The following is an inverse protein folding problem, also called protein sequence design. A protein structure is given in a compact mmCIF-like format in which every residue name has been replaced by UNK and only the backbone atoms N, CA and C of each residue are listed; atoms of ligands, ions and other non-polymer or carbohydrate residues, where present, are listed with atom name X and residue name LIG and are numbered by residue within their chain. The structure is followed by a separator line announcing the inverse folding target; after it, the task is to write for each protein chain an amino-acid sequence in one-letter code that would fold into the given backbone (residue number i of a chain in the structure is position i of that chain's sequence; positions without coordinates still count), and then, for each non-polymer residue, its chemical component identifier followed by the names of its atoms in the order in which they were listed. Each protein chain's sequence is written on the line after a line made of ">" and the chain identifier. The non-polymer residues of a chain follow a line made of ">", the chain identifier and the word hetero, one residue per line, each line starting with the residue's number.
data_IF_366467493747
#
_entry.id   IF_366467493747
#
_cell.length_a   1.000
_cell.length_b   1.000
_cell.length_c   1.000
_cell.angle_alpha   90.00
_cell.angle_beta   90.00
_cell.angle_gamma   90.00
#
_symmetry.space_group_name_H-M   'P 1'
#
loop_
_entity.id
_entity.type
_entity.pdbx_description
1 polymer ?
#
# COMPACT_ATOMS: atom_id res chain seq x y z
N UNK A 1 -69.48 -13.80 16.15
CA UNK A 1 -68.02 -13.05 15.42
C UNK A 1 -67.19 -13.21 16.10
N UNK A 2 -66.36 -13.76 14.71
CA UNK A 2 -65.02 -14.35 14.61
C UNK A 2 -64.56 -13.25 13.32
N UNK A 3 -63.58 -12.08 13.37
CA UNK A 3 -63.35 -11.88 11.80
C UNK A 3 -62.09 -12.36 12.01
N UNK A 4 -61.60 -12.63 10.74
CA UNK A 4 -60.16 -13.26 10.79
C UNK A 4 -59.80 -12.18 9.21
N UNK A 5 -58.79 -11.66 9.85
CA UNK A 5 -58.10 -10.64 9.03
C UNK A 5 -57.57 -11.41 8.09
N UNK A 6 -57.38 -11.17 7.10
CA UNK A 6 -56.34 -11.30 5.65
C UNK A 6 -55.62 -10.82 5.52
N UNK A 7 -54.09 -11.08 6.21
CA UNK A 7 -52.66 -10.11 5.89
C UNK A 7 -52.37 -10.06 4.10
N UNK A 8 -52.40 -9.06 3.35
CA UNK A 8 -51.99 -8.88 2.33
C UNK A 8 -50.37 -8.94 1.67
N UNK A 9 -50.06 -9.58 1.68
CA UNK A 9 -48.56 -9.50 1.33
C UNK A 9 -47.92 -8.75 0.31
N UNK A 10 -47.78 -7.63 0.49
CA UNK A 10 -46.50 -6.76 -0.63
C UNK A 10 -45.28 -6.95 -1.26
N UNK A 11 -45.89 -7.57 -1.93
CA UNK A 11 -44.50 -8.07 -2.98
C UNK A 11 -43.33 -6.52 -3.01
N UNK A 12 -42.52 -7.02 -2.64
CA UNK A 12 -41.46 -5.81 -3.09
C UNK A 12 -40.54 -5.88 -4.18
N UNK A 13 -40.56 -5.53 -5.42
CA UNK A 13 -40.02 -5.79 -6.34
C UNK A 13 -38.40 -5.56 -5.85
N UNK A 14 -37.91 -6.89 -6.27
CA UNK A 14 -36.39 -7.29 -6.02
C UNK A 14 -35.80 -5.96 -7.50
N UNK A 15 -35.14 -5.57 -7.26
CA UNK A 15 -34.18 -4.12 -8.11
C UNK A 15 -33.25 -5.69 -8.37
N UNK A 16 -33.37 -6.30 -9.76
CA UNK A 16 -32.17 -6.75 -10.34
C UNK A 16 -31.06 -5.83 -10.18
N UNK A 17 -30.18 -5.59 -9.31
CA UNK A 17 -29.02 -4.99 -10.07
C UNK A 17 -28.38 -5.86 -11.29
N UNK A 18 -28.23 -5.01 -12.42
CA UNK A 18 -27.38 -5.72 -13.70
C UNK A 18 -26.59 -5.38 -13.11
N UNK A 19 -25.52 -6.25 -12.93
CA UNK A 19 -23.77 -6.66 -12.69
C UNK A 19 -23.80 -5.83 -14.30
N UNK A 20 -22.98 -4.99 -14.55
CA UNK A 20 -21.96 -4.28 -15.19
C UNK A 20 -20.97 -5.96 -16.14
N UNK A 21 -21.37 -6.41 -16.88
CA UNK A 21 -21.07 -7.74 -17.66
C UNK A 21 -19.56 -6.42 -18.02
N UNK A 22 -18.72 -6.01 -17.76
CA UNK A 22 -17.40 -4.89 -18.24
C UNK A 22 -15.74 -5.30 -17.19
N UNK A 23 -15.23 -5.81 -18.14
CA UNK A 23 -13.53 -5.93 -17.84
C UNK A 23 -13.54 -7.46 -16.56
N UNK A 24 -13.42 -8.35 -17.22
CA UNK A 24 -13.24 -9.40 -15.85
C UNK A 24 -11.49 -9.16 -15.42
N UNK A 25 -10.35 -9.32 -14.46
CA UNK A 25 -9.62 -9.09 -14.55
C UNK A 25 -8.86 -10.44 -14.30
N UNK A 26 -7.86 -10.78 -14.40
CA UNK A 26 -6.85 -12.11 -14.52
C UNK A 26 -5.33 -11.45 -13.41
N UNK A 27 -5.58 -13.03 -12.19
CA UNK A 27 -4.13 -12.74 -11.47
C UNK A 27 -3.12 -13.64 -11.48
N UNK A 28 -1.64 -13.05 -11.77
CA UNK A 28 -0.89 -13.98 -12.34
C UNK A 28 0.24 -13.79 -11.23
N UNK A 29 0.13 -15.01 -10.24
CA UNK A 29 1.10 -14.83 -9.15
C UNK A 29 2.63 -15.09 -9.61
N UNK A 30 3.70 -13.92 -9.85
CA UNK A 30 4.86 -13.74 -10.39
C UNK A 30 5.92 -14.42 -9.59
N UNK A 31 6.05 -14.30 -8.20
CA UNK A 31 7.36 -14.41 -7.33
C UNK A 31 6.74 -14.72 -6.08
N UNK A 32 7.36 -15.80 -5.57
CA UNK A 32 7.25 -15.73 -4.32
C UNK A 32 8.38 -16.97 -3.35
N UNK A 33 8.64 -16.74 -2.15
CA UNK A 33 9.59 -17.98 -1.45
C UNK A 33 9.04 -19.10 -1.17
N UNK A 34 7.95 -19.55 -1.37
CA UNK A 34 7.72 -21.07 -2.02
C UNK A 34 7.78 -21.96 -3.26
N UNK A 35 8.52 -22.83 -3.52
CA UNK A 35 8.76 -23.47 -4.70
C UNK A 35 7.44 -24.11 -5.56
N UNK A 36 6.56 -23.36 -6.77
CA UNK A 36 5.97 -23.94 -7.26
C UNK A 36 4.96 -23.02 -7.12
N UNK A 37 4.92 -22.59 -6.19
CA UNK A 37 3.67 -21.05 -6.06
C UNK A 37 3.54 -19.68 -7.09
N UNK A 38 4.74 -19.98 -7.42
CA UNK A 38 4.97 -18.25 -8.65
C UNK A 38 5.70 -18.53 -9.77
N UNK A 39 5.60 -17.52 -10.39
CA UNK A 39 6.86 -18.14 -11.86
C UNK A 39 8.16 -18.30 -11.19
N UNK A 40 8.53 -17.40 -10.49
CA UNK A 40 9.85 -17.33 -10.21
C UNK A 40 9.91 -17.67 -8.46
N UNK A 41 10.98 -18.54 -7.84
CA UNK A 41 11.04 -19.07 -6.53
C UNK A 41 12.19 -17.72 -6.19
N UNK A 42 11.85 -17.14 -4.81
CA UNK A 42 13.20 -15.83 -4.42
C UNK A 42 13.15 -16.20 -2.81
N UNK A 43 13.84 -16.79 -2.22
CA UNK A 43 13.99 -16.99 -0.90
C UNK A 43 13.59 -15.78 -0.11
N UNK A 44 14.09 -14.89 -0.34
CA UNK A 44 13.92 -13.17 0.50
C UNK A 44 12.80 -13.01 -0.01
N UNK A 45 11.84 -13.18 -0.70
CA UNK A 45 10.57 -12.44 -0.84
C UNK A 45 9.48 -12.90 0.25
N UNK A 46 9.74 -13.05 1.64
CA UNK A 46 8.53 -13.40 2.77
C UNK A 46 8.45 -11.84 3.72
N UNK A 47 6.87 -12.31 3.35
CA UNK A 47 6.01 -11.07 4.03
C UNK A 47 6.26 -9.57 2.87
N UNK A 48 6.11 -9.59 1.74
CA UNK A 48 6.57 -7.94 1.20
C UNK A 48 5.33 -7.34 1.70
N UNK A 49 6.09 -5.90 2.08
CA UNK A 49 4.55 -4.92 2.49
C UNK A 49 4.75 -4.06 1.48
N UNK A 50 5.72 -2.79 1.34
CA UNK A 50 5.80 -1.56 0.50
C UNK A 50 5.95 -2.18 -0.41
N UNK A 51 6.11 -1.34 -1.88
CA UNK A 51 6.91 -1.06 -3.28
C UNK A 51 7.40 0.61 -3.64
N UNK A 52 8.63 -0.06 -4.53
CA UNK A 52 8.86 1.43 -4.90
C UNK A 52 8.95 1.35 -6.10
N UNK A 53 9.06 2.08 -7.06
CA UNK A 53 10.12 2.35 -8.14
C UNK A 53 10.09 3.86 -8.82
N UNK A 54 11.21 4.29 -9.38
CA UNK A 54 11.43 5.52 -10.10
C UNK A 54 11.10 5.74 -11.52
N UNK A 55 10.83 5.86 -12.13
CA UNK A 55 10.06 5.99 -13.62
C UNK A 55 10.38 4.91 -14.70
N UNK A 56 11.85 4.79 -14.14
CA UNK A 56 12.91 3.62 -15.01
C UNK A 56 13.85 2.80 -14.49
N UNK A 57 13.68 2.42 -12.57
CA UNK A 57 14.36 1.86 -11.73
C UNK A 57 13.65 0.35 -12.25
N UNK A 58 14.23 -0.52 -11.56
CA UNK A 58 13.80 -2.14 -11.21
C UNK A 58 12.24 -1.63 -10.30
N UNK A 59 11.72 -2.36 -10.34
CA UNK A 59 10.83 -2.39 -8.60
C UNK A 59 11.26 -2.82 -7.41
N UNK A 60 11.60 -2.31 -6.53
CA UNK A 60 11.88 -2.99 -5.20
C UNK A 60 10.63 -2.81 -4.15
N UNK A 61 11.16 -3.74 -3.30
CA UNK A 61 10.13 -4.29 -2.40
C UNK A 61 10.40 -4.42 -1.03
N UNK A 62 9.73 -3.85 -0.10
CA UNK A 62 10.11 -4.14 1.58
C UNK A 62 10.05 -5.70 1.78
N UNK A 63 10.96 -6.22 1.83
CA UNK A 63 10.42 -8.20 2.49
C UNK A 63 10.67 -8.20 3.68
N UNK A 64 9.30 -7.67 4.32
CA UNK A 64 9.06 -7.37 5.98
C UNK A 64 9.99 -8.94 6.91
N UNK A 65 9.73 -9.98 6.34
CA UNK A 65 9.70 -11.20 6.84
C UNK A 65 11.27 -11.64 6.65
N UNK A 66 12.01 -11.14 6.05
CA UNK A 66 13.39 -10.77 5.45
C UNK A 66 14.67 -10.42 5.72
N UNK A 67 14.12 -9.18 6.39
CA UNK A 67 14.96 -7.37 6.89
C UNK A 67 15.60 -7.43 5.78
N UNK A 68 15.07 -7.40 4.51
CA UNK A 68 16.31 -6.76 3.43
C UNK A 68 15.03 -6.30 2.19
N UNK A 69 15.87 -5.39 1.50
CA UNK A 69 14.58 -5.01 -0.24
C UNK A 69 15.47 -6.15 -1.11
N UNK A 70 14.57 -6.89 -1.98
CA UNK A 70 14.45 -6.95 -3.32
C UNK A 70 14.48 -6.13 -4.19
N UNK A 71 15.16 -6.39 -5.67
CA UNK A 71 14.58 -5.73 -6.55
C UNK A 71 14.20 -6.56 -7.99
N UNK A 72 13.10 -6.59 -8.64
CA UNK A 72 12.36 -6.88 -10.04
C UNK A 72 12.57 -6.35 -11.29
N UNK A 73 12.44 -6.97 -12.09
CA UNK A 73 12.79 -6.13 -13.46
C UNK A 73 11.72 -7.45 -14.78
N UNK A 74 11.59 -6.46 -15.70
CA UNK A 74 10.77 -7.12 -16.45
C UNK A 74 9.46 -7.55 -16.63
N UNK A 75 8.36 -8.67 -16.84
CA UNK A 75 7.27 -8.40 -16.29
C UNK A 75 6.63 -8.16 -17.10
N UNK A 76 7.08 -7.09 -18.51
CA UNK A 76 5.90 -5.94 -19.32
C UNK A 76 5.34 -7.01 -20.29
N UNK A 77 4.29 -6.95 -20.89
CA UNK A 77 3.45 -7.79 -21.36
C UNK A 77 3.58 -8.90 -21.54
N UNK A 78 3.43 -9.12 -20.50
CA UNK A 78 3.19 -10.99 -19.67
C UNK A 78 4.26 -11.86 -19.66
N UNK A 79 5.68 -11.00 -20.10
CA UNK A 79 6.86 -11.97 -19.97
C UNK A 79 7.50 -12.03 -18.46
N UNK A 80 8.44 -13.16 -18.58
CA UNK A 80 8.67 -13.61 -16.92
C UNK A 80 9.50 -12.36 -17.00
N UNK A 81 9.40 -12.16 -14.94
CA UNK A 81 10.84 -10.94 -14.60
C UNK A 81 11.75 -11.53 -14.29
N UNK A 82 12.49 -10.71 -13.92
CA UNK A 82 13.61 -11.33 -13.28
C UNK A 82 13.94 -10.69 -11.93
N UNK A 83 14.93 -11.58 -11.15
CA UNK A 83 15.42 -11.31 -10.15
C UNK A 83 17.16 -10.46 -10.52
N UNK A 84 16.89 -8.83 -9.98
CA UNK A 84 18.27 -8.25 -10.19
C UNK A 84 19.00 -8.84 -9.08
N UNK A 85 20.43 -8.85 -9.35
CA UNK A 85 21.22 -9.23 -7.88
C UNK A 85 22.07 -8.44 -7.44
N UNK A 86 21.00 -7.51 -6.91
CA UNK A 86 20.89 -6.69 -5.40
C UNK A 86 19.89 -7.13 -4.30
N UNK A 87 20.49 -7.46 -3.36
CA UNK A 87 19.83 -7.42 -2.07
C UNK A 87 20.01 -6.18 -1.14
N UNK A 88 19.22 -5.97 -0.61
CA UNK A 88 19.74 -4.25 0.37
C UNK A 88 19.52 -4.86 1.44
N UNK A 89 20.23 -5.19 2.78
CA UNK A 89 20.24 -5.14 4.49
C UNK A 89 19.10 -4.06 4.85
N UNK A 90 18.03 -3.91 5.24
CA UNK A 90 17.32 -2.78 6.33
C UNK A 90 17.89 -2.97 7.62
N UNK A 91 18.64 -2.24 8.44
CA UNK A 91 19.17 -2.20 9.51
C UNK A 91 17.66 -2.25 10.47
N UNK A 92 17.63 -2.63 11.37
CA UNK A 92 16.16 -3.07 12.64
C UNK A 92 15.47 -3.80 12.04
N UNK A 93 14.91 -4.41 10.99
CA UNK A 93 14.32 -5.19 10.22
C UNK A 93 12.90 -4.86 10.14
N UNK A 94 12.27 -6.14 9.57
CA UNK A 94 10.62 -5.97 9.46
C UNK A 94 10.49 -4.60 8.98
N UNK A 95 11.44 -4.14 7.18
CA UNK A 95 11.17 -2.93 6.84
C UNK A 95 9.36 -3.02 6.17
N UNK A 96 8.49 -2.17 6.24
CA UNK A 96 7.05 -2.01 5.81
C UNK A 96 7.07 -0.95 4.43
N UNK A 97 6.89 0.17 4.79
CA UNK A 97 6.91 1.13 3.46
C UNK A 97 8.70 1.64 2.93
N UNK A 98 8.53 1.96 1.23
CA UNK A 98 9.59 2.21 0.86
C UNK A 98 9.22 3.49 -0.27
N UNK A 99 9.93 4.18 -0.46
CA UNK A 99 9.77 5.10 -1.65
C UNK A 99 10.86 5.20 -1.89
N UNK A 100 10.78 6.06 -3.26
CA UNK A 100 12.28 6.31 -4.29
C UNK A 100 12.38 7.63 -4.02
N UNK A 101 13.48 8.44 -3.63
CA UNK A 101 13.64 9.57 -3.52
C UNK A 101 14.00 10.25 -5.16
N UNK A 102 13.25 10.87 -5.55
CA UNK A 102 13.19 11.77 -6.79
C UNK A 102 14.36 13.23 -6.49
N UNK A 103 15.17 13.03 -5.08
CA UNK A 103 15.30 14.63 -4.61
C UNK A 103 16.80 14.77 -4.78
N UNK A 104 17.56 16.04 -4.56
CA UNK A 104 18.77 15.94 -3.94
C UNK A 104 19.09 15.65 -2.23
N UNK A 105 17.56 15.59 -1.62
CA UNK A 105 17.93 15.86 -0.35
C UNK A 105 17.90 14.80 0.68
N UNK A 106 18.07 14.46 1.80
CA UNK A 106 17.66 13.31 2.32
C UNK A 106 19.38 12.38 2.33
N UNK A 107 20.64 13.02 2.28
CA UNK A 107 21.56 12.82 2.01
C UNK A 107 22.03 11.73 3.16
N UNK A 108 22.74 10.39 2.37
CA UNK A 108 23.25 9.74 3.19
C UNK A 108 24.75 9.86 3.53
N UNK A 109 25.19 9.71 4.68
CA UNK A 109 26.53 9.55 5.02
C UNK A 109 27.01 8.19 5.78
N UNK A 110 28.21 8.13 4.69
CA UNK A 110 28.54 6.87 5.44
C UNK A 110 29.88 6.88 5.35
N UNK A 111 31.09 5.72 5.68
CA UNK A 111 32.96 5.79 5.65
C UNK A 111 33.34 5.92 4.08
N UNK A 112 32.70 5.63 3.05
CA UNK A 112 33.05 5.94 1.70
C UNK A 112 32.45 7.11 1.05
N UNK A 113 31.42 7.44 1.51
CA UNK A 113 30.98 9.11 0.66
C UNK A 113 30.05 9.49 1.44
N UNK A 114 29.66 10.61 0.51
CA UNK A 114 27.83 11.18 1.23
C UNK A 114 27.38 11.14 -0.34
N UNK A 115 26.12 11.09 -0.56
CA UNK A 115 25.34 10.93 -1.60
C UNK A 115 24.12 11.14 -0.87
N UNK A 116 22.74 11.49 -2.03
CA UNK A 116 21.44 11.62 -1.83
C UNK A 116 21.29 9.85 -1.89
N UNK A 117 20.22 9.89 -0.65
CA UNK A 117 19.06 8.19 -0.59
C UNK A 117 18.86 8.36 -2.49
N UNK A 118 18.87 6.76 -2.75
CA UNK A 118 18.00 6.57 -3.93
C UNK A 118 16.57 5.81 -3.36
N UNK A 119 16.38 5.17 -2.23
CA UNK A 119 15.63 4.62 -1.35
C UNK A 119 15.26 5.03 -0.25
N UNK A 120 14.28 4.99 0.65
CA UNK A 120 14.35 5.30 2.12
C UNK A 120 12.80 4.48 2.47
N UNK A 121 13.40 3.42 3.55
CA UNK A 121 12.36 2.94 3.89
C UNK A 121 11.91 3.28 5.73
N UNK A 122 10.91 3.28 6.55
CA UNK A 122 10.79 2.73 7.52
C UNK A 122 10.12 1.35 7.60
N UNK A 123 9.82 1.16 9.04
CA UNK A 123 9.85 -0.41 9.44
C UNK A 123 9.19 -0.39 11.14
N UNK A 124 8.45 -1.26 11.45
CA UNK A 124 7.75 -1.99 12.63
C UNK A 124 8.80 -1.67 13.76
N UNK A 125 10.45 -1.61 13.80
CA UNK A 125 11.16 -1.41 14.75
C UNK A 125 11.41 -0.12 14.75
N UNK A 126 10.46 0.89 14.42
CA UNK A 126 10.74 2.47 14.34
C UNK A 126 11.81 2.83 13.82
N UNK A 127 12.54 2.26 12.89
CA UNK A 127 13.56 2.74 12.00
C UNK A 127 13.11 3.51 11.05
N UNK A 128 13.39 4.55 10.63
CA UNK A 128 14.52 5.34 9.20
C UNK A 128 15.71 4.87 8.84
N UNK A 129 15.70 4.30 7.72
CA UNK A 129 17.10 3.38 7.13
C UNK A 129 16.65 4.39 5.33
N UNK A 130 18.20 4.75 4.80
CA UNK A 130 17.97 5.18 3.45
C UNK A 130 19.32 4.50 2.88
N UNK A 131 19.09 4.24 1.64
CA UNK A 131 20.19 3.52 0.88
C UNK A 131 20.62 4.49 -0.71
N UNK A 132 21.55 4.62 -0.50
CA UNK A 132 22.12 5.14 -2.04
C UNK A 132 23.69 4.12 -2.33
N UNK A 133 22.86 3.44 -3.99
CA UNK A 133 23.99 3.03 -5.01
C UNK A 133 25.28 4.05 -4.31
N UNK A 134 25.69 4.68 -4.99
CA UNK A 134 27.06 5.28 -4.43
C UNK A 134 27.81 5.15 -3.09
N UNK A 135 26.87 4.93 -2.07
CA UNK A 135 27.75 4.96 -0.48
C UNK A 135 27.59 4.26 0.26
N UNK A 136 26.49 3.14 0.21
CA UNK A 136 26.00 2.35 0.94
C UNK A 136 26.14 1.05 0.60
N UNK A 137 26.62 0.55 -0.16
CA UNK A 137 26.89 -0.99 -0.80
C UNK A 137 25.71 -1.50 -0.72
N UNK A 138 25.57 -2.81 0.10
CA UNK A 138 24.19 -3.90 0.54
C UNK A 138 23.65 -3.56 1.48
N UNK A 139 23.84 -2.64 2.59
CA UNK A 139 23.19 -2.25 3.23
C UNK A 139 22.64 -0.80 3.41
N UNK A 140 21.76 -0.79 3.50
CA UNK A 140 20.82 0.45 4.52
C UNK A 140 21.56 1.39 5.56
N UNK A 141 21.56 2.41 5.41
CA UNK A 141 21.69 3.20 6.77
C UNK A 141 20.87 3.73 7.76
N UNK A 142 21.28 3.71 9.31
CA UNK A 142 20.19 4.02 9.89
C UNK A 142 20.08 5.98 10.02
N UNK A 143 19.14 6.32 9.69
CA UNK A 143 19.10 7.99 9.83
C UNK A 143 18.06 8.11 11.28
N UNK A 144 17.12 7.31 11.34
CA UNK A 144 16.24 7.75 12.50
C UNK A 144 15.99 6.09 13.31
N UNK A 145 15.67 6.37 14.49
CA UNK A 145 15.35 5.25 15.10
C UNK A 145 14.46 5.92 16.53
N UNK A 146 13.39 4.97 16.86
CA UNK A 146 12.66 4.58 18.28
C UNK A 146 11.83 3.61 18.44
N UNK A 147 12.71 2.85 19.36
CA UNK A 147 11.94 1.26 19.62
C UNK A 147 10.63 1.39 19.82
N UNK A 148 10.03 2.77 20.18
CA UNK A 148 8.78 2.43 21.06
C UNK A 148 7.81 3.07 20.00
N UNK A 149 7.88 3.16 18.82
CA UNK A 149 7.27 3.23 17.51
C UNK A 149 7.18 2.08 16.49
N UNK A 150 5.72 2.10 16.10
CA UNK A 150 5.84 1.47 14.64
C UNK A 150 5.02 1.76 13.58
N UNK A 151 6.32 1.61 12.56
CA UNK A 151 5.62 2.60 11.34
C UNK A 151 5.30 1.32 10.35
N UNK A 152 4.06 1.80 9.22
CA UNK A 152 3.15 0.60 8.78
C UNK A 152 3.27 1.29 7.01
N UNK A 153 3.72 2.45 7.27
CA UNK A 153 3.74 3.05 5.30
C UNK A 153 4.47 4.65 5.71
N UNK A 154 5.07 5.02 4.76
CA UNK A 154 5.58 5.66 4.53
C UNK A 154 5.71 6.36 2.86
N UNK A 155 5.67 8.20 3.03
CA UNK A 155 5.37 8.59 1.62
C UNK A 155 6.55 9.74 1.63
N UNK A 156 6.77 10.11 0.21
CA UNK A 156 7.74 11.41 0.36
C UNK A 156 6.90 12.34 -0.77
N UNK A 157 6.76 14.02 -0.05
CA UNK A 157 6.02 14.43 -0.64
C UNK A 157 6.87 16.11 -0.52
N UNK A 158 5.98 17.10 -1.07
CA UNK A 158 6.75 18.42 -0.74
C UNK A 158 5.98 19.25 -0.32
N UNK A 159 6.07 20.30 0.62
CA UNK A 159 5.05 20.91 0.92
C UNK A 159 6.23 22.56 1.33
N UNK A 160 5.33 23.36 0.35
CA UNK A 160 5.90 24.92 0.24
C UNK A 160 7.84 25.12 0.01
N UNK A 161 7.54 24.01 -1.03
CA UNK A 161 9.15 23.42 -2.01
C UNK A 161 10.29 22.78 -1.11
N UNK A 162 9.82 22.53 0.16
CA UNK A 162 10.75 21.59 1.35
C UNK A 162 10.12 20.30 0.89
N UNK A 163 11.14 19.43 0.87
CA UNK A 163 10.85 17.41 0.77
C UNK A 163 10.78 17.13 2.02
N UNK A 164 9.21 16.55 2.27
CA UNK A 164 8.99 15.81 3.21
C UNK A 164 9.11 14.02 3.70
N UNK A 165 9.14 13.71 4.49
CA UNK A 165 9.03 11.96 4.62
C UNK A 165 7.89 12.21 5.52
N UNK A 166 6.53 11.45 5.29
CA UNK A 166 5.16 10.93 6.19
C UNK A 166 5.53 9.37 6.74
N UNK A 167 5.57 9.35 7.39
CA UNK A 167 5.21 7.97 8.64
C UNK A 167 4.28 7.59 8.89
N UNK A 168 4.23 6.72 8.84
CA UNK A 168 2.31 6.17 9.34
C UNK A 168 2.48 5.67 10.71
N UNK A 169 2.92 6.09 11.55
CA UNK A 169 3.47 6.11 13.07
C UNK A 169 2.02 5.22 13.80
N UNK A 170 1.56 3.65 13.39
CA UNK A 170 0.75 2.92 13.79
C UNK A 170 0.68 3.26 15.68
N UNK A 171 1.69 2.88 16.21
CA UNK A 171 1.56 2.60 18.02
C UNK A 171 1.19 3.86 18.46
N UNK A 172 1.64 4.80 17.86
CA UNK A 172 1.52 6.66 18.30
C UNK A 172 -0.07 7.10 17.88
N UNK A 173 -0.84 6.33 16.98
CA UNK A 173 -1.78 6.81 16.27
C UNK A 173 -1.95 8.81 15.45
N UNK A 174 -0.93 8.52 14.61
CA UNK A 174 -0.20 9.90 13.90
C UNK A 174 0.51 9.37 12.66
N UNK A 175 0.65 10.10 11.75
CA UNK A 175 1.77 10.93 11.18
C UNK A 175 3.00 11.34 11.53
N UNK A 176 4.22 10.42 11.78
CA UNK A 176 5.37 11.28 11.80
C UNK A 176 5.94 12.11 10.51
N UNK A 177 6.16 13.28 10.83
CA UNK A 177 7.02 13.95 9.38
C UNK A 177 8.00 14.27 9.52
N UNK A 178 9.38 14.15 8.93
CA UNK A 178 10.65 14.52 8.56
C UNK A 178 11.35 15.11 7.36
N UNK A 179 11.79 16.15 7.99
CA UNK A 179 12.83 17.13 6.52
C UNK A 179 13.29 16.23 6.13
N UNK A 180 14.32 17.14 5.59
CA UNK A 180 15.45 16.61 4.21
C UNK A 180 16.58 16.89 4.97
N UNK A 181 16.79 16.56 6.17
CA UNK A 181 17.96 15.62 6.85
C UNK A 181 17.46 14.47 7.78
N UNK A 182 16.32 13.81 7.74
CA UNK A 182 15.53 12.86 8.51
C UNK A 182 15.48 13.16 9.86
N UNK A 183 15.20 14.83 10.03
CA UNK A 183 14.81 15.14 11.64
C UNK A 183 13.63 14.96 11.62
N UNK A 184 13.03 14.88 12.71
CA UNK A 184 11.17 14.45 13.03
C UNK A 184 10.94 16.35 13.08
N UNK A 185 10.27 16.61 12.33
CA UNK A 185 9.64 18.03 12.44
C UNK A 185 8.30 17.86 13.37
N UNK A 186 7.94 18.70 13.76
CA UNK A 186 6.60 18.86 14.75
C UNK A 186 5.29 19.54 13.81
N UNK A 187 4.35 19.30 12.96
CA UNK A 187 3.36 19.89 12.65
C UNK A 187 1.79 19.59 13.52
N UNK A 188 1.85 20.93 14.23
CA UNK A 188 0.85 21.06 15.29
C UNK A 188 -0.79 21.02 14.25
N UNK A 189 -1.34 20.13 14.90
CA UNK A 189 -2.78 20.10 14.02
C UNK A 189 -3.06 19.45 12.77
N UNK A 190 -1.68 19.16 12.56
CA UNK A 190 -1.20 18.26 11.02
C UNK A 190 -2.11 16.76 11.24
N UNK A 191 -2.72 16.31 10.00
CA UNK A 191 -2.71 14.89 10.08
C UNK A 191 -3.79 14.10 11.14
N UNK A 192 -4.93 15.13 11.10
CA UNK A 192 -6.19 15.05 12.23
C UNK A 192 -7.35 15.12 11.53
N UNK A 193 -8.44 14.58 12.03
CA UNK A 193 -9.84 13.99 11.62
C UNK A 193 -10.32 13.99 12.93
N UNK A 194 -10.82 15.07 13.63
CA UNK A 194 -11.77 14.43 14.86
C UNK A 194 -13.09 13.40 14.69
N UNK A 195 -13.82 13.25 13.73
CA UNK A 195 -14.27 12.21 13.67
C UNK A 195 -13.98 10.74 13.28
N UNK A 196 -12.64 10.48 13.18
CA UNK A 196 -11.96 9.02 13.58
C UNK A 196 -12.43 8.53 15.05
N UNK A 197 -13.11 7.80 15.04
CA UNK A 197 -12.87 7.18 16.56
C UNK A 197 -11.98 7.07 17.57
N UNK A 198 -11.56 6.91 18.80
CA UNK A 198 -10.36 6.57 19.35
C UNK A 198 -10.09 4.91 18.68
N UNK A 199 -8.93 5.30 18.67
CA UNK A 199 -8.55 3.27 18.68
C UNK A 199 -8.08 3.10 17.34
N UNK A 200 -8.12 3.92 16.17
CA UNK A 200 -7.63 4.19 15.14
C UNK A 200 -6.84 4.67 14.72
N UNK A 201 -5.59 4.47 13.94
CA UNK A 201 -4.53 5.14 13.29
C UNK A 201 -4.37 4.86 12.10
N UNK A 202 -3.28 5.92 11.79
CA UNK A 202 -2.44 5.63 10.25
C UNK A 202 -1.91 4.25 9.67
N UNK A 203 -2.47 3.23 9.08
CA UNK A 203 -1.84 2.37 8.22
C UNK A 203 -1.42 2.66 7.44
N UNK A 204 -1.57 3.07 6.62
CA UNK A 204 -0.56 3.90 5.35
C UNK A 204 -0.86 4.92 4.88
N UNK A 205 0.21 5.42 4.32
CA UNK A 205 0.09 7.09 3.65
C UNK A 205 0.24 6.91 2.03
N UNK A 206 -0.04 7.47 1.14
CA UNK A 206 0.78 7.36 -0.08
C UNK A 206 0.56 8.84 -0.96
N UNK A 207 1.49 9.53 -1.58
CA UNK A 207 1.12 10.69 -2.46
C UNK A 207 0.64 10.07 -3.80
N UNK A 208 -0.34 10.91 -4.11
CA UNK A 208 -1.62 10.77 -5.28
C UNK A 208 -1.47 11.68 -5.34
N UNK A 209 -1.63 12.10 -6.90
CA UNK A 209 -2.30 13.04 -7.62
C UNK A 209 -1.89 14.52 -6.71
N UNK A 210 -0.84 14.64 -5.39
CA UNK A 210 -0.62 15.43 -5.28
C UNK A 210 -1.26 15.74 -3.80
N UNK A 211 -2.14 15.16 -3.46
CA UNK A 211 -2.35 15.13 -2.16
C UNK A 211 -2.02 13.62 -1.40
N UNK A 212 -1.35 13.77 -0.29
CA UNK A 212 -1.23 12.79 0.89
C UNK A 212 -3.20 11.61 1.14
N UNK A 213 -2.96 10.65 1.16
CA UNK A 213 -4.35 9.85 1.05
C UNK A 213 -3.34 8.82 2.20
N UNK A 214 -3.99 8.54 3.27
CA UNK A 214 -3.83 8.35 4.79
C UNK A 214 -5.50 7.09 4.76
N UNK A 215 -4.59 5.62 4.95
CA UNK A 215 -5.53 5.08 5.20
C UNK A 215 -5.68 4.77 6.91
N UNK A 216 -6.29 4.23 7.41
CA UNK A 216 -6.43 4.22 8.85
C UNK A 216 -7.03 2.72 9.40
N UNK A 217 -6.73 2.21 10.35
CA UNK A 217 -7.06 0.40 10.87
C UNK A 217 -7.46 0.71 12.12
N UNK A 218 -8.21 0.19 12.40
CA UNK A 218 -8.44 -0.48 14.27
C UNK A 218 -7.23 -1.20 14.87
N UNK A 219 -6.88 -0.65 15.74
CA UNK A 219 -5.65 -0.92 16.65
C UNK A 219 -6.24 -1.93 17.65
N UNK A 220 -5.39 -2.90 17.82
CA UNK A 220 -5.12 -4.13 18.72
C UNK A 220 -4.16 -3.49 19.61
N UNK A 221 -5.16 -4.23 20.83
CA UNK A 221 -4.74 -3.79 22.64
C UNK A 221 -3.23 -3.13 22.63
N UNK A 222 -2.18 -3.70 21.93
CA UNK A 222 -0.84 -3.69 21.89
C UNK A 222 -0.71 -2.11 21.06
N UNK A 223 -1.58 -1.91 20.25
CA UNK A 223 -1.26 -1.23 19.10
C UNK A 223 -0.14 -1.46 18.38
N UNK A 224 0.22 -2.57 18.29
CA UNK A 224 1.57 -2.77 17.09
C UNK A 224 0.70 -3.36 15.74
N UNK A 225 -0.82 -4.20 15.73
CA UNK A 225 -1.16 -4.27 14.69
C UNK A 225 -2.74 -4.26 14.79
N UNK A 226 -2.97 -4.29 13.18
CA UNK A 226 -4.43 -3.88 13.41
C UNK A 226 -5.79 -4.89 13.98
N UNK A 227 -7.10 -4.56 13.96
CA UNK A 227 -7.95 -5.40 14.28
C UNK A 227 -8.60 -5.91 12.83
N UNK A 228 -8.80 -6.87 12.27
CA UNK A 228 -9.25 -6.98 10.64
C UNK A 228 -10.12 -7.21 11.39
N UNK A 229 -11.23 -6.85 10.39
CA UNK A 229 -12.95 -6.82 10.26
C UNK A 229 -13.74 -5.84 9.24
N UNK A 230 -14.58 -5.83 8.57
CA UNK A 230 -15.23 -4.99 8.06
C UNK A 230 -15.44 -3.91 8.64
N UNK A 231 -15.80 -2.72 7.98
CA UNK A 231 -15.85 -1.62 8.61
C UNK A 231 -14.64 -1.06 9.75
N UNK A 232 -13.53 -2.02 10.01
CA UNK A 232 -12.35 -1.29 10.80
C UNK A 232 -11.39 -0.45 10.02
N UNK A 233 -11.77 0.29 8.83
CA UNK A 233 -10.96 1.12 8.17
C UNK A 233 -11.95 2.47 7.94
N UNK A 234 -10.55 3.39 7.43
CA UNK A 234 -11.05 4.84 6.80
C UNK A 234 -10.27 5.16 6.02
N UNK A 235 -10.61 6.15 5.12
CA UNK A 235 -9.83 6.93 3.92
C UNK A 235 -9.89 8.57 4.31
N UNK A 236 -8.46 9.22 4.73
CA UNK A 236 -8.66 10.78 4.46
C UNK A 236 -7.57 11.33 3.49
N UNK A 237 -7.87 12.22 3.07
CA UNK A 237 -7.20 13.13 2.22
C UNK A 237 -6.86 14.09 2.33
N UNK A 238 -5.31 14.41 2.70
CA UNK A 238 -4.44 15.56 3.14
C UNK A 238 -3.91 16.28 2.03
N UNK A 239 -3.90 17.64 2.62
CA UNK A 239 -2.23 18.18 1.69
C UNK A 239 -0.98 18.31 2.20
N UNK A 240 0.19 17.92 1.62
CA UNK A 240 1.27 18.02 2.24
C UNK A 240 1.91 18.73 3.29
N UNK A 241 0.88 19.81 3.36
CA UNK A 241 1.03 20.40 4.83
C UNK A 241 0.41 19.70 6.24
N UNK A 242 -0.17 18.87 5.71
CA UNK A 242 -0.82 17.60 7.09
C UNK A 242 -2.41 18.76 6.62
N UNK A 243 -2.71 19.31 6.47
CA UNK A 243 -4.52 19.69 6.58
C UNK A 243 -5.53 19.06 5.44
N UNK A 244 -6.54 18.58 7.03
CA UNK A 244 -7.05 17.74 6.23
C UNK A 244 -8.31 18.05 5.09
N UNK A 245 -8.42 17.59 3.70
CA UNK A 245 -9.11 18.55 2.35
C UNK A 245 -10.18 17.57 2.58
N UNK A 246 -10.79 16.13 3.18
CA UNK A 246 -11.59 15.44 3.36
C UNK A 246 -11.60 14.12 3.64
N UNK A 247 -12.31 13.09 4.96
CA UNK A 247 -12.76 12.53 4.67
C UNK A 247 -13.47 11.91 3.37
N UNK A 248 -12.84 10.43 2.84
CA UNK A 248 -13.14 10.29 1.63
C UNK A 248 -13.48 9.14 1.79
N UNK A 249 -13.40 8.20 2.47
CA UNK A 249 -14.32 6.74 2.73
C UNK A 249 -14.04 6.58 4.15
N UNK A 250 -15.16 6.00 4.74
CA UNK A 250 -16.20 5.39 6.31
C UNK A 250 -16.35 3.94 6.48
N UNK A 251 -15.90 3.40 6.78
CA UNK A 251 -15.68 2.04 6.85
C UNK A 251 -16.51 1.21 6.22
N UNK A 252 -17.58 0.59 6.34
CA UNK A 252 -18.26 -0.23 4.83
C UNK A 252 -17.38 -1.38 4.82
N UNK A 253 -17.19 -1.78 3.61
CA UNK A 253 -15.93 -2.71 2.99
C UNK A 253 -14.46 -2.38 3.20
N UNK A 254 -14.35 -1.03 3.67
CA UNK A 254 -13.02 -0.90 4.35
C UNK A 254 -12.67 -1.99 5.65
N UNK A 255 -11.52 -3.06 5.47
CA UNK A 255 -11.35 -4.26 6.50
C UNK A 255 -9.92 -3.85 6.11
N UNK A 256 -8.93 -3.17 7.61
CA UNK A 256 -7.69 -3.27 7.78
C UNK A 256 -7.09 -2.55 6.34
N UNK A 257 -7.50 -1.47 6.02
CA UNK A 257 -6.92 -1.16 4.14
C UNK A 257 -5.84 -0.48 4.20
N UNK A 258 -5.02 -1.09 3.52
CA UNK A 258 -3.56 -0.68 2.94
C UNK A 258 -2.89 -0.29 1.89
N UNK A 259 -3.33 -1.12 0.88
CA UNK A 259 -2.70 -0.65 -0.20
C UNK A 259 -3.41 0.54 -1.16
N UNK A 260 -3.36 1.64 -1.52
CA UNK A 260 -4.02 2.62 -2.08
C UNK A 260 -3.34 3.36 -3.70
N UNK A 261 -3.83 3.21 -4.52
CA UNK A 261 -3.28 3.11 -5.66
C UNK A 261 -4.71 4.11 -6.98
N UNK A 262 -4.30 5.23 -7.31
CA UNK A 262 -5.07 5.26 -8.60
C UNK A 262 -5.03 4.61 -9.85
N UNK A 263 -6.18 3.99 -10.30
CA UNK A 263 -6.09 3.25 -11.79
C UNK A 263 -5.77 4.15 -12.93
N UNK A 264 -4.96 3.90 -13.75
CA UNK A 264 -5.03 4.54 -15.20
C UNK A 264 -5.78 4.46 -15.89
N UNK A 265 -6.28 5.38 -16.61
CA UNK A 265 -7.65 4.70 -17.51
C UNK A 265 -7.23 3.88 -18.27
N UNK A 266 -6.41 3.05 -18.73
CA UNK A 266 -6.45 1.82 -19.51
C UNK A 266 -6.88 0.63 -18.16
N UNK A 267 -7.24 0.74 -17.30
CA UNK A 267 -7.12 -0.29 -15.59
C UNK A 267 -8.72 -0.98 -16.03
N UNK A 268 -9.50 -1.03 -17.09
CA UNK A 268 -10.79 -1.79 -17.85
C UNK A 268 -11.42 -0.65 -17.03
N UNK A 269 -12.51 -1.68 -16.40
CA UNK A 269 -13.68 -1.00 -15.50
C UNK A 269 -14.02 0.14 -14.50
N UNK A 270 -12.46 -0.41 -13.89
CA UNK A 270 -11.98 0.72 -12.61
C UNK A 270 -11.11 2.04 -13.11
N UNK A 271 -10.62 2.39 -14.50
CA UNK A 271 -9.67 3.03 -14.96
C UNK A 271 -9.74 4.27 -14.32
N UNK A 272 -9.34 5.19 -13.91
CA UNK A 272 -9.49 6.57 -13.23
C UNK A 272 -10.11 6.12 -11.59
N UNK A 273 -10.16 5.33 -10.90
CA UNK A 273 -10.38 4.98 -9.71
C UNK A 273 -9.78 4.77 -8.54
N UNK A 274 -10.09 5.35 -7.54
CA UNK A 274 -9.20 4.83 -6.09
C UNK A 274 -9.17 3.79 -6.02
N UNK A 275 -8.06 2.44 -6.28
CA UNK A 275 -8.29 1.28 -5.32
C UNK A 275 -7.67 0.93 -4.33
N UNK A 276 -8.65 0.11 -3.27
CA UNK A 276 -8.16 0.04 -1.41
C UNK A 276 -8.02 -1.12 -1.71
N UNK A 277 -6.61 -1.56 -1.14
CA UNK A 277 -6.31 -3.32 -0.98
C UNK A 277 -6.41 -3.39 0.43
N UNK A 278 -7.48 -3.75 0.64
CA UNK A 278 -7.66 -4.57 2.24
C UNK A 278 -6.92 -6.05 2.61
N UNK A 279 -6.02 -5.69 3.53
CA UNK A 279 -5.39 -6.87 4.28
C UNK A 279 -5.84 -7.93 5.27
N UNK A 280 -7.31 -7.58 5.65
CA UNK A 280 -7.92 -8.34 6.31
C UNK A 280 -8.50 -9.70 5.85
N UNK A 281 -8.83 -9.52 4.63
CA UNK A 281 -9.78 -10.17 3.62
C UNK A 281 -9.29 -10.59 2.20
N UNK A 282 -8.19 -9.31 1.81
CA UNK A 282 -7.51 -9.33 0.75
C UNK A 282 -8.56 -8.83 -0.57
N UNK A 283 -9.49 -8.31 -0.56
CA UNK A 283 -10.50 -7.77 -1.12
C UNK A 283 -9.61 -6.37 -2.04
N UNK A 284 -10.05 -5.75 -3.24
CA UNK A 284 -9.74 -4.99 -3.65
C UNK A 284 -10.67 -4.36 -3.89
N UNK A 285 -10.82 -2.93 -3.59
CA UNK A 285 -12.48 -1.97 -3.71
C UNK A 285 -11.75 -0.93 -4.20
N UNK A 286 -13.03 -0.60 -5.64
CA UNK A 286 -12.65 0.59 -5.95
C UNK A 286 -14.04 1.70 -5.96
N UNK A 287 -13.24 3.19 -5.56
CA UNK A 287 -13.64 3.95 -5.30
C UNK A 287 -13.97 5.16 -6.24
N UNK A 288 -14.45 5.83 -6.36
CA UNK A 288 -14.74 7.34 -7.12
C UNK A 288 -13.29 8.50 -6.27
N UNK A 289 -12.33 8.84 -6.69
CA UNK A 289 -11.28 9.49 -5.73
C UNK A 289 -11.40 10.64 -5.12
N UNK A 290 -12.95 11.42 -6.25
CA UNK A 290 -13.65 12.77 -5.56
C UNK A 290 -14.37 12.22 -4.54
N UNK A 291 -15.14 11.49 -4.57
CA UNK A 291 -16.69 11.56 -3.84
C UNK A 291 -16.51 10.06 -2.97
N UNK A 292 -15.45 9.29 -3.19
CA UNK A 292 -15.63 7.97 -2.14
C UNK A 292 -17.03 6.98 -2.23
N UNK A 293 -17.73 7.40 -3.15
CA UNK A 293 -18.62 6.13 -3.62
C UNK A 293 -17.80 5.12 -3.87
N UNK A 294 -17.94 4.32 -3.11
CA UNK A 294 -18.08 2.75 -3.49
C UNK A 294 -18.46 2.43 -5.83
N UNK A 295 -17.51 2.02 -6.14
CA UNK A 295 -18.13 1.62 -7.73
C UNK A 295 -18.12 -0.31 -8.01
N UNK A 296 -17.37 -0.65 -7.35
CA UNK A 296 -17.23 -2.11 -7.05
C UNK A 296 -15.82 -2.79 -6.48
N UNK A 297 -16.20 -4.13 -6.66
CA UNK A 297 -14.83 -5.05 -6.73
C UNK A 297 -14.21 -5.57 -7.67
N UNK A 298 -12.87 -5.99 -7.21
CA UNK A 298 -12.20 -6.26 -8.55
C UNK A 298 -12.42 -8.05 -8.31
N UNK A 299 -13.02 -8.17 -10.07
CA UNK A 299 -13.87 -9.80 -10.13
C UNK A 299 -12.89 -10.50 -11.10
N UNK A 300 -12.80 -11.77 -11.53
CA UNK A 300 -12.35 -12.97 -12.13
C UNK A 300 -13.45 -12.43 -13.52
N UNK A 301 -12.89 -13.55 -14.35
CA UNK A 301 -13.26 -14.09 -15.59
C UNK A 301 -14.33 -14.92 -15.37
N UNK A 302 -14.76 -15.35 -13.78
CA UNK A 302 -15.56 -16.25 -13.60
C UNK A 302 -17.00 -15.33 -12.71
N UNK A 303 -16.57 -13.99 -12.06
CA UNK A 303 -17.40 -13.28 -12.11
C UNK A 303 -17.37 -12.82 -10.01
N UNK A 304 -16.29 -14.00 -9.78
CA UNK A 304 -15.90 -14.18 -8.29
C UNK A 304 -14.95 -13.07 -8.02
N UNK A 305 -15.06 -12.62 -6.73
CA UNK A 305 -13.77 -11.70 -6.41
C UNK A 305 -12.59 -12.00 -6.30
N UNK A 306 -11.59 -11.27 -6.96
CA UNK A 306 -10.25 -11.49 -6.65
C UNK A 306 -9.78 -10.89 -5.11
N UNK A 307 -9.36 -12.43 -4.56
CA UNK A 307 -9.15 -12.44 -2.96
C UNK A 307 -7.51 -12.19 -2.77
N UNK A 308 -6.56 -11.41 -2.52
CA UNK A 308 -5.21 -12.35 -2.30
C UNK A 308 -4.70 -12.09 -0.55
N UNK A 309 -4.89 -13.18 -0.29
CA UNK A 309 -4.51 -13.42 1.40
C UNK A 309 -3.63 -12.67 1.83
N UNK A 310 -3.16 -11.68 2.63
CA UNK A 310 -2.47 -10.48 3.33
C UNK A 310 -2.27 -9.82 2.54
N UNK A 311 -3.16 -9.37 1.46
CA UNK A 311 -2.76 -7.86 0.56
C UNK A 311 -1.98 -7.07 1.13
N UNK A 312 -1.10 -6.32 0.83
CA UNK A 312 -0.46 -5.00 1.44
C UNK A 312 -0.56 -4.34 -0.05
N UNK A 313 0.93 -4.11 -0.57
CA UNK A 313 0.77 -2.88 -1.39
C UNK A 313 -0.15 -3.00 -3.07
N UNK A 314 0.04 -1.97 -3.38
CA UNK A 314 -0.97 -1.48 -5.08
C UNK A 314 -0.15 -0.50 -5.64
N UNK A 315 0.22 -0.89 -6.49
CA UNK A 315 0.75 -0.36 -7.82
C UNK A 315 0.79 -0.44 -9.37
N UNK A 316 0.88 0.87 -9.64
CA UNK A 316 1.15 0.46 -11.48
C UNK A 316 2.72 0.07 -11.98
N UNK A 317 2.69 -1.02 -12.82
CA UNK A 317 4.03 -1.20 -13.18
C UNK A 317 4.25 0.07 -14.63
N UNK A 318 5.41 0.02 -13.91
CA UNK A 318 6.28 1.48 -14.80
C UNK A 318 6.97 1.05 -16.12
N UNK A 319 6.69 0.14 -16.53
CA UNK A 319 7.41 -0.48 -18.29
C UNK A 319 8.88 -1.19 -17.80
N UNK A 320 9.56 -0.61 -17.01
CA UNK A 320 10.57 -1.30 -16.59
C UNK A 320 10.17 -3.23 -15.37
N UNK A 321 9.37 -2.81 -14.43
CA UNK A 321 8.48 -3.82 -14.12
C UNK A 321 7.19 -4.00 -14.22
N UNK A 322 6.56 -4.72 -14.95
CA UNK A 322 4.86 -4.60 -15.19
C UNK A 322 4.68 -3.92 -16.54
N UNK A 323 3.61 -3.96 -17.11
CA UNK A 323 3.26 -3.05 -17.62
C UNK A 323 2.40 -1.96 -17.40
N UNK A 324 2.32 -0.23 -17.95
CA UNK A 324 1.81 0.33 -17.37
C UNK A 324 0.14 0.38 -16.91
N UNK A 325 -0.56 -0.65 -17.51
CA UNK A 325 -1.69 -0.57 -17.20
C UNK A 325 -1.70 -1.91 -16.12
N UNK A 326 -0.56 -2.13 -15.45
CA UNK A 326 -1.15 -3.52 -14.83
C UNK A 326 -0.50 -3.28 -13.59
N UNK A 327 -1.84 -3.73 -12.61
CA UNK A 327 -1.82 -3.95 -11.46
C UNK A 327 -1.19 -4.81 -10.07
N UNK A 328 0.20 -4.07 -9.94
CA UNK A 328 1.14 -5.35 -9.09
C UNK A 328 0.77 -4.84 -7.54
N UNK A 329 0.58 -6.32 -7.00
CA UNK A 329 0.66 -6.64 -5.68
C UNK A 329 1.98 -7.14 -4.86
N UNK A 330 1.89 -6.35 -3.64
CA UNK A 330 2.67 -7.39 -2.57
C UNK A 330 1.48 -8.14 -1.75
N UNK A 331 1.91 -9.48 -0.90
CA UNK A 331 1.43 -9.65 -0.16
C UNK A 331 1.50 -11.09 0.97
N UNK A 332 1.36 -11.10 2.48
CA UNK A 332 1.80 -11.72 3.51
C UNK A 332 0.78 -13.09 3.40
N UNK A 333 1.66 -14.11 2.49
CA UNK A 333 0.57 -15.20 2.62
C UNK A 333 0.57 -16.17 3.89
N UNK A 334 -0.39 -17.07 4.01
CA UNK A 334 0.10 -18.15 5.47
C UNK A 334 0.03 -17.17 6.30
N UNK A 335 -1.13 -16.58 6.61
CA UNK A 335 -0.63 -16.09 8.27
C UNK A 335 1.03 -15.85 7.92
N UNK A 336 1.27 -14.27 7.12
CA UNK A 336 3.01 -13.78 6.99
C UNK A 336 4.08 -14.43 7.13
N UNK A 337 3.58 -15.93 6.92
CA UNK A 337 5.19 -16.11 7.29
C UNK A 337 5.48 -16.83 5.73
N UNK A 338 5.19 -16.49 4.47
CA UNK A 338 5.17 -16.20 3.13
C UNK A 338 5.16 -15.10 2.04
N UNK A 339 5.87 -14.92 1.21
CA UNK A 339 5.63 -14.33 0.71
C UNK A 339 5.02 -14.12 -1.12
N UNK A 340 4.24 -13.45 -1.62
CA UNK A 340 3.81 -13.37 -3.02
C UNK A 340 4.09 -11.78 -3.36
N UNK A 341 4.65 -11.90 -4.47
CA UNK A 341 4.18 -10.46 -5.61
C UNK A 341 3.50 -11.37 -6.74
N UNK A 342 2.79 -9.85 -7.23
CA UNK A 342 1.65 -10.87 -8.27
C UNK A 342 1.33 -9.50 -9.36
N UNK A 343 0.25 -9.92 -10.50
CA UNK A 343 0.01 -8.66 -11.02
C UNK A 343 -1.26 -9.20 -11.26
N UNK A 344 -2.22 -8.43 -11.97
CA UNK A 344 -3.90 -8.48 -12.14
C UNK A 344 -3.79 -7.25 -13.35
N UNK A 345 -4.11 -8.23 -14.38
CA UNK A 345 -4.43 -7.23 -15.71
C UNK A 345 -5.87 -7.46 -16.00
N UNK A 346 -6.49 -6.08 -16.10
CA UNK A 346 -7.69 -6.30 -17.48
C UNK A 346 -7.68 -7.63 -18.52
N UNK A 347 -8.60 -8.22 -18.24
CA UNK A 347 -8.66 -9.21 -19.81
C UNK A 347 -9.09 -9.05 -21.03
N UNK A 348 -8.20 -9.54 -21.82
CA UNK A 348 -8.17 -9.00 -22.94
C UNK A 348 -9.90 -9.30 -23.49
N UNK A 349 -10.70 -8.38 -23.85
CA UNK A 349 -12.25 -8.35 -24.53
C UNK A 349 -11.47 -9.05 -26.09
#
# INVERSE_FOLDING_TARGET
>A
MAVVAAAAAMAIPMATAVGQTGAEYQQTNLISDIAGVARITDPNLVNPWGQAASATSPLWVADNGADVSTLYRGGVSGTIPQIVPLTVTIPGGAPTGVVFNSTSDFVVKTGTGNAPANFIFDSEAGVLSAWSGAVSGMNADVEFSNKHYVYKGLALASADGESLLYAANFSKARIDVFDDHFRRVNLPHAFKDAQIPDGFAPFDVQLLDGDLYVSYAQQDAAKHDDVAGPGNGFVDVYDPSGKLLRRLISQGDLNSPWGLVIAPAGFGAFGGDLLVGNFGDGAIHAYDPTTGVEKGQLTNTDGNPILVNGLWALRFGNGTFASPNTLVFTAGIGGESHGLLGEIDPAAG
#
